data_IF_713621733267
#
_entry.id   IF_713621733267
#
_cell.length_a   1.000
_cell.length_b   1.000
_cell.length_c   1.000
_cell.angle_alpha   90.00
_cell.angle_beta   90.00
_cell.angle_gamma   90.00
#
_symmetry.space_group_name_H-M   'P 1'
#
loop_
_entity.id
_entity.type
_entity.pdbx_description
1 polymer ?
#
# COMPACT_ATOMS: atom_id res chain seq x y z
N UNK A 1 55.33 -9.03 33.95
CA UNK A 1 54.03 -8.03 33.82
C UNK A 1 54.57 -8.07 32.16
N UNK A 2 54.05 -8.86 31.61
CA UNK A 2 53.59 -8.78 30.43
C UNK A 2 52.48 -8.33 29.73
N UNK A 3 52.11 -7.46 28.53
CA UNK A 3 51.20 -7.03 28.18
C UNK A 3 51.32 -6.95 26.76
N UNK A 4 50.77 -7.72 26.21
CA UNK A 4 51.00 -8.27 25.05
C UNK A 4 49.68 -7.50 23.71
N UNK A 5 49.97 -6.53 23.26
CA UNK A 5 49.19 -5.90 22.23
C UNK A 5 49.04 -6.59 21.04
N UNK A 6 48.08 -7.23 20.91
CA UNK A 6 46.95 -7.75 19.51
C UNK A 6 46.54 -6.93 18.56
N UNK A 7 47.09 -7.18 17.26
CA UNK A 7 46.94 -6.33 15.99
C UNK A 7 45.37 -7.26 15.45
N UNK A 8 44.63 -6.70 14.94
CA UNK A 8 43.63 -7.01 14.39
C UNK A 8 43.99 -7.53 12.64
N UNK A 9 43.88 -8.88 12.56
CA UNK A 9 43.54 -8.67 10.74
C UNK A 9 42.37 -8.13 9.88
N UNK A 10 43.05 -7.34 8.91
CA UNK A 10 42.20 -7.21 7.98
C UNK A 10 41.79 -8.15 6.78
N UNK A 11 41.06 -8.67 6.24
CA UNK A 11 40.75 -9.60 5.15
C UNK A 11 39.63 -9.95 4.77
N UNK A 12 39.18 -10.03 3.84
CA UNK A 12 38.94 -9.64 2.20
C UNK A 12 37.39 -9.36 1.80
N UNK A 13 37.65 -8.67 0.81
CA UNK A 13 35.67 -8.34 0.50
C UNK A 13 36.09 -9.24 -0.62
N UNK A 14 35.16 -10.08 -0.82
CA UNK A 14 35.18 -11.37 -2.88
C UNK A 14 34.39 -10.50 -3.22
N UNK A 15 34.20 -9.94 -4.30
CA UNK A 15 33.35 -9.61 -5.49
C UNK A 15 33.21 -10.93 -6.38
N UNK A 16 31.92 -11.33 -6.60
CA UNK A 16 31.71 -12.04 -7.89
C UNK A 16 31.00 -11.82 -9.08
N UNK A 17 31.65 -11.74 -10.33
CA UNK A 17 31.19 -10.98 -11.42
C UNK A 17 30.21 -12.22 -12.28
N UNK A 18 29.26 -11.37 -12.91
CA UNK A 18 29.28 -11.73 -14.40
C UNK A 18 28.41 -13.25 -14.29
N UNK A 19 27.09 -13.48 -15.06
CA UNK A 19 26.39 -14.39 -15.57
C UNK A 19 25.41 -13.99 -16.41
N UNK A 20 25.68 -13.26 -17.54
CA UNK A 20 24.71 -13.06 -18.13
C UNK A 20 24.40 -14.43 -19.40
N UNK A 21 22.96 -14.69 -19.50
CA UNK A 21 22.19 -15.45 -20.13
C UNK A 21 20.87 -14.72 -21.02
N UNK A 22 21.05 -15.06 -22.75
CA UNK A 22 19.84 -14.30 -23.75
C UNK A 22 18.70 -15.24 -23.55
N UNK A 23 18.31 -14.71 -24.77
CA UNK A 23 16.64 -15.17 -25.12
C UNK A 23 15.22 -15.61 -24.12
N UNK A 24 14.69 -15.44 -24.79
CA UNK A 24 13.55 -15.49 -26.28
C UNK A 24 12.79 -14.29 -26.22
N UNK A 25 12.62 -13.19 -27.70
CA UNK A 25 11.79 -12.76 -28.12
C UNK A 25 10.73 -13.38 -28.57
N UNK A 26 9.36 -13.47 -28.40
CA UNK A 26 8.04 -13.94 -28.87
C UNK A 26 7.15 -12.86 -29.23
N UNK A 27 6.82 -12.32 -30.58
CA UNK A 27 5.80 -11.61 -30.82
C UNK A 27 4.78 -12.54 -31.16
N UNK A 28 3.47 -12.19 -31.13
CA UNK A 28 2.50 -12.27 -31.82
C UNK A 28 1.01 -11.72 -31.30
N UNK A 29 0.69 -10.20 -31.35
CA UNK A 29 0.31 -10.22 -32.74
C UNK A 29 -1.31 -10.34 -32.90
N UNK A 30 -2.38 -9.45 -33.28
CA UNK A 30 -3.39 -8.94 -33.61
C UNK A 30 -4.71 -9.68 -32.79
N UNK A 31 -5.55 -8.52 -32.55
CA UNK A 31 -6.61 -7.87 -32.94
C UNK A 31 -7.93 -8.67 -33.01
N UNK A 32 -8.78 -7.95 -32.20
CA UNK A 32 -10.07 -7.72 -33.14
C UNK A 32 -10.90 -6.74 -32.59
N UNK A 33 -11.74 -6.43 -33.36
CA UNK A 33 -12.44 -5.43 -32.98
C UNK A 33 -14.27 -5.16 -33.42
N UNK A 34 -14.68 -4.83 -32.50
CA UNK A 34 -16.16 -4.71 -32.76
C UNK A 34 -16.66 -4.03 -31.83
N UNK A 35 -17.14 -2.62 -32.10
CA UNK A 35 -18.57 -2.38 -32.67
C UNK A 35 -19.27 -2.05 -31.74
N UNK A 36 -19.42 -0.58 -31.71
CA UNK A 36 -21.03 0.06 -31.19
C UNK A 36 -22.66 -0.47 -31.47
N UNK A 37 -23.17 -0.08 -30.07
CA UNK A 37 -24.57 0.21 -30.08
C UNK A 37 -24.52 1.08 -29.54
N UNK A 38 -25.34 3.18 -30.05
CA UNK A 38 -25.76 3.39 -29.24
C UNK A 38 -27.09 3.10 -29.22
N UNK A 39 -28.00 3.89 -28.39
CA UNK A 39 -29.16 3.97 -28.76
C UNK A 39 -29.81 5.37 -27.48
N UNK A 40 -30.05 6.58 -27.71
CA UNK A 40 -30.92 7.20 -27.41
C UNK A 40 -32.27 7.22 -27.20
N UNK A 41 -32.90 7.25 -26.21
CA UNK A 41 -34.16 7.88 -25.79
C UNK A 41 -34.64 8.64 -24.53
N UNK A 42 -34.71 9.99 -25.51
CA UNK A 42 -35.30 11.00 -24.74
C UNK A 42 -36.76 10.94 -24.53
N UNK A 43 -37.28 10.91 -23.41
CA UNK A 43 -38.64 11.57 -22.81
C UNK A 43 -39.15 12.68 -21.47
N UNK A 44 -39.54 13.67 -22.21
CA UNK A 44 -39.69 14.47 -21.22
C UNK A 44 -41.10 14.25 -20.11
N UNK A 45 -41.03 15.47 -19.16
CA UNK A 45 -41.96 15.61 -18.47
C UNK A 45 -41.61 16.68 -17.11
N UNK A 46 -42.15 17.89 -17.08
CA UNK A 46 -42.18 18.77 -16.54
C UNK A 46 -43.49 19.47 -16.49
N UNK A 47 -44.33 19.87 -15.62
CA UNK A 47 -43.82 20.46 -14.02
C UNK A 47 -45.49 20.17 -13.34
N UNK A 48 -45.10 20.07 -11.94
CA UNK A 48 -46.64 20.83 -11.16
C UNK A 48 -46.01 20.82 -9.38
N UNK A 49 -46.09 21.99 -8.94
CA UNK A 49 -45.87 22.78 -8.28
C UNK A 49 -45.81 22.55 -6.72
N UNK A 50 -45.25 22.35 -5.69
CA UNK A 50 -45.47 22.38 -3.96
C UNK A 50 -46.53 22.15 -3.26
N UNK A 51 -46.57 21.51 -2.25
CA UNK A 51 -46.34 22.16 -0.68
C UNK A 51 -45.67 22.48 -0.03
N UNK A 52 -45.58 23.66 0.67
CA UNK A 52 -45.01 23.95 1.94
C UNK A 52 -45.21 22.90 3.11
N UNK A 53 -44.77 22.09 3.93
CA UNK A 53 -44.99 21.89 4.85
C UNK A 53 -43.72 21.67 5.74
N UNK A 54 -43.31 22.45 6.75
CA UNK A 54 -41.94 22.40 7.92
C UNK A 54 -42.70 21.33 8.85
N UNK A 55 -41.51 20.94 9.39
CA UNK A 55 -41.53 19.51 10.41
C UNK A 55 -40.17 19.29 10.47
N UNK A 56 -39.59 19.02 11.81
CA UNK A 56 -38.37 19.57 12.30
C UNK A 56 -37.55 18.69 12.18
N UNK A 57 -36.08 19.44 11.78
CA UNK A 57 -34.93 19.00 12.08
C UNK A 57 -34.70 18.18 12.83
N UNK A 58 -34.89 16.45 12.81
CA UNK A 58 -33.75 15.49 12.79
C UNK A 58 -32.19 15.93 12.06
N UNK A 59 -31.38 15.73 13.29
CA UNK A 59 -29.99 16.24 12.92
C UNK A 59 -29.78 14.56 12.74
N UNK A 60 -29.87 14.71 11.18
CA UNK A 60 -29.40 13.45 10.49
C UNK A 60 -27.34 14.06 10.84
N UNK A 61 -27.24 12.96 11.71
CA UNK A 61 -25.70 12.96 11.39
C UNK A 61 -25.03 12.83 10.14
N UNK A 62 -24.86 13.72 9.52
CA UNK A 62 -24.02 13.22 8.25
C UNK A 62 -22.64 12.50 8.19
N UNK A 63 -22.91 11.13 8.55
CA UNK A 63 -21.73 10.40 8.28
C UNK A 63 -22.02 10.10 6.94
N UNK A 64 -20.96 10.58 6.45
CA UNK A 64 -20.76 10.30 4.63
C UNK A 64 -20.59 9.25 4.58
N UNK A 65 -20.87 8.68 3.17
CA UNK A 65 -20.76 7.02 3.01
C UNK A 65 -19.21 6.61 3.32
N UNK A 66 -18.46 7.24 3.62
CA UNK A 66 -16.80 7.14 3.81
C UNK A 66 -16.84 6.33 5.17
N UNK A 67 -17.91 6.54 6.00
CA UNK A 67 -17.19 5.98 6.95
C UNK A 67 -17.62 4.66 7.14
N UNK A 68 -18.62 4.34 6.80
CA UNK A 68 -19.46 3.08 6.53
C UNK A 68 -18.36 1.69 5.66
N UNK A 69 -17.98 2.28 4.84
CA UNK A 69 -16.83 1.86 3.88
C UNK A 69 -15.64 1.96 4.90
N UNK A 70 -15.53 2.29 5.68
CA UNK A 70 -14.08 2.05 6.24
C UNK A 70 -14.39 0.73 7.90
N UNK A 71 -15.50 0.68 7.92
CA UNK A 71 -15.51 -0.27 9.10
C UNK A 71 -15.88 -1.62 8.07
N UNK A 72 -16.26 -1.67 7.00
CA UNK A 72 -16.38 -2.96 6.11
C UNK A 72 -14.91 -3.40 5.46
N UNK A 73 -14.19 -2.21 5.03
CA UNK A 73 -12.95 -2.81 4.90
C UNK A 73 -12.06 -2.89 5.89
N UNK A 74 -12.06 -2.30 7.12
CA UNK A 74 -11.39 -2.86 8.58
C UNK A 74 -11.76 -4.10 9.18
N UNK A 75 -12.78 -4.62 8.84
CA UNK A 75 -13.41 -5.86 8.79
C UNK A 75 -12.65 -7.13 8.14
N UNK A 76 -12.46 -6.85 6.73
CA UNK A 76 -11.86 -7.30 5.70
C UNK A 76 -10.81 -7.69 6.11
N UNK A 77 -9.95 -6.36 5.71
CA UNK A 77 -7.96 -6.28 6.72
C UNK A 77 -7.89 -7.05 7.85
N UNK A 78 -8.80 -6.80 8.61
CA UNK A 78 -8.50 -7.39 9.81
C UNK A 78 -8.76 -9.16 9.59
N UNK A 79 -9.51 -9.75 8.98
CA UNK A 79 -9.38 -11.03 7.81
C UNK A 79 -8.49 -11.87 7.70
N UNK A 80 -8.03 -11.00 7.05
CA UNK A 80 -6.41 -11.16 6.34
C UNK A 80 -5.11 -11.18 7.07
N UNK A 81 -5.23 -10.63 8.24
CA UNK A 81 -4.17 -10.49 9.22
C UNK A 81 -4.63 -11.06 10.33
N UNK A 82 -3.39 -11.75 11.80
CA UNK A 82 -3.45 -12.58 12.42
C UNK A 82 -4.23 -11.66 13.77
N UNK A 83 -4.70 -11.08 13.25
CA UNK A 83 -6.01 -9.80 14.68
C UNK A 83 -7.44 -10.15 14.51
N UNK A 84 -7.20 -10.84 16.03
CA UNK A 84 -8.59 -11.32 16.51
C UNK A 84 -9.73 -10.19 17.27
N UNK A 85 -8.94 -8.93 17.38
CA UNK A 85 -9.40 -7.67 17.81
C UNK A 85 -9.01 -6.40 17.22
N UNK A 86 -9.69 -5.29 17.06
CA UNK A 86 -9.61 -4.29 16.15
C UNK A 86 -8.93 -2.99 16.82
N UNK A 87 -8.73 -2.99 18.03
CA UNK A 87 -8.22 -2.54 18.96
C UNK A 87 -6.37 -2.55 18.66
N UNK A 88 -6.33 -4.34 18.34
CA UNK A 88 -5.01 -4.69 18.28
C UNK A 88 -4.07 -3.88 17.17
N UNK A 89 -5.44 -3.95 16.07
CA UNK A 89 -4.88 -3.70 14.33
C UNK A 89 -4.71 -2.16 14.55
N UNK A 90 -5.44 -1.53 15.21
CA UNK A 90 -5.71 0.05 15.15
C UNK A 90 -4.03 0.30 16.39
N UNK A 91 -3.65 -0.31 16.97
CA UNK A 91 -2.02 -0.13 17.98
C UNK A 91 -1.51 -0.65 16.78
N UNK A 92 -1.56 -1.48 16.28
CA UNK A 92 -0.74 -2.05 15.16
C UNK A 92 -0.29 -0.90 13.96
N UNK A 93 -1.51 -0.16 13.40
CA UNK A 93 -1.69 0.58 12.25
C UNK A 93 -1.11 2.01 13.25
N UNK A 94 -1.07 2.20 13.95
CA UNK A 94 -0.16 3.59 14.73
C UNK A 94 1.41 2.84 15.19
N UNK A 95 1.71 1.81 15.30
CA UNK A 95 3.30 1.37 15.37
C UNK A 95 4.28 2.45 14.56
N UNK A 96 5.50 2.05 15.02
CA UNK A 96 6.71 2.50 13.98
C UNK A 96 6.72 2.10 12.93
N UNK A 97 5.80 0.28 12.73
CA UNK A 97 6.11 -0.76 11.63
C UNK A 97 5.44 -0.04 10.55
N UNK A 98 4.11 0.67 10.72
CA UNK A 98 3.30 1.43 9.53
C UNK A 98 3.19 2.82 9.35
N UNK A 99 3.26 2.93 10.42
CA UNK A 99 3.62 4.86 10.52
C UNK A 99 4.76 5.54 9.64
N UNK A 100 5.86 4.92 9.97
CA UNK A 100 7.28 4.87 9.31
C UNK A 100 6.77 4.29 7.82
N UNK A 101 6.82 3.69 7.17
CA UNK A 101 6.72 3.18 5.82
C UNK A 101 5.28 4.36 5.12
N UNK A 102 4.17 4.09 6.09
CA UNK A 102 3.29 5.40 5.52
C UNK A 102 3.68 6.78 5.37
N UNK A 103 4.29 7.45 6.22
CA UNK A 103 4.81 8.93 6.26
C UNK A 103 5.98 8.43 4.56
N UNK A 104 6.82 7.95 4.89
CA UNK A 104 7.59 7.30 3.20
C UNK A 104 6.97 7.67 2.36
N UNK A 105 5.71 6.77 2.14
CA UNK A 105 5.24 6.60 1.14
C UNK A 105 4.52 8.06 0.69
N UNK A 106 3.64 8.62 1.61
CA UNK A 106 2.93 10.00 1.87
C UNK A 106 4.10 10.68 1.17
N UNK A 107 5.12 11.16 1.55
CA UNK A 107 6.41 12.28 1.06
C UNK A 107 6.58 11.75 0.19
N UNK A 108 6.90 10.90 -0.23
CA UNK A 108 7.77 10.22 -1.63
C UNK A 108 6.96 10.07 -2.93
N UNK A 109 5.33 9.97 -2.71
CA UNK A 109 4.76 9.34 -3.60
C UNK A 109 3.65 10.32 -3.95
N UNK A 110 2.81 10.61 -2.76
CA UNK A 110 1.42 10.90 -2.90
C UNK A 110 1.35 12.58 -2.52
N UNK A 111 2.57 13.25 -2.34
CA UNK A 111 2.85 14.89 -2.25
C UNK A 111 2.84 14.80 -3.93
N UNK A 112 3.10 13.81 -4.65
CA UNK A 112 3.27 14.77 -5.84
C UNK A 112 1.76 13.75 -6.68
N UNK A 113 1.77 13.10 -6.53
CA UNK A 113 0.29 12.20 -6.98
C UNK A 113 -0.60 11.68 -6.30
N UNK A 114 -1.38 12.80 -5.79
CA UNK A 114 -2.57 12.52 -4.86
C UNK A 114 -3.57 11.76 -4.59
N UNK A 115 -4.00 11.84 -6.79
CA UNK A 115 -4.73 10.94 -7.18
C UNK A 115 -4.85 10.09 -7.94
N UNK A 116 -3.20 9.44 -7.64
CA UNK A 116 -2.56 8.37 -9.01
C UNK A 116 -3.68 6.87 -8.12
N UNK A 117 -4.54 6.49 -9.55
CA UNK A 117 -4.75 5.35 -9.56
C UNK A 117 -3.87 4.00 -8.78
N UNK A 118 -4.80 3.00 -8.31
CA UNK A 118 -3.85 1.78 -7.41
C UNK A 118 -3.65 0.89 -8.69
N UNK A 119 -1.86 0.37 -8.36
CA UNK A 119 -1.87 -0.74 -8.90
C UNK A 119 -2.47 -1.58 -8.79
N UNK A 120 -2.25 -3.09 -10.03
CA UNK A 120 -2.63 -4.07 -9.85
C UNK A 120 -2.17 -4.97 -8.53
N UNK A 121 -3.42 -5.29 -7.43
CA UNK A 121 -3.11 -6.10 -6.14
C UNK A 121 -2.05 -7.47 -6.45
N UNK A 122 -2.32 -8.14 -7.10
CA UNK A 122 -1.54 -9.33 -7.76
C UNK A 122 -0.23 -9.50 -7.69
N UNK A 123 -0.30 -8.24 -8.90
CA UNK A 123 0.98 -8.09 -9.55
C UNK A 123 2.20 -7.60 -8.70
N UNK A 124 1.61 -6.46 -7.64
CA UNK A 124 1.70 -5.73 -6.49
C UNK A 124 3.03 -6.62 -5.82
N UNK A 125 1.95 -7.46 -4.71
CA UNK A 125 1.80 -8.70 -4.21
C UNK A 125 3.08 -9.49 -4.88
N UNK A 126 2.89 -10.02 -5.84
CA UNK A 126 3.80 -10.74 -6.69
C UNK A 126 5.42 -10.16 -6.46
N UNK A 127 5.70 -8.97 -6.79
CA UNK A 127 6.98 -8.30 -6.80
C UNK A 127 7.41 -7.71 -5.65
N UNK A 128 6.21 -7.33 -4.41
CA UNK A 128 6.56 -7.30 -2.90
C UNK A 128 7.57 -9.29 -2.32
N UNK A 129 6.97 -10.14 -2.72
CA UNK A 129 7.31 -11.12 -2.50
C UNK A 129 8.38 -11.49 -2.61
N UNK A 130 8.41 -11.11 -4.25
CA UNK A 130 10.03 -11.56 -5.26
C UNK A 130 11.15 -10.46 -4.32
N UNK A 131 10.90 -9.22 -4.20
CA UNK A 131 11.94 -8.25 -3.24
C UNK A 131 12.47 -9.29 -2.13
N UNK A 132 11.18 -9.58 -1.29
CA UNK A 132 11.75 -10.23 -0.12
C UNK A 132 12.46 -11.53 0.17
N UNK A 133 11.87 -11.94 -1.08
CA UNK A 133 12.79 -13.59 -1.29
C UNK A 133 14.01 -13.64 -1.90
N UNK A 134 14.37 -12.05 -2.35
CA UNK A 134 15.85 -12.16 -3.34
C UNK A 134 16.47 -11.13 -2.22
N UNK A 135 15.96 -10.56 -0.89
CA UNK A 135 16.40 -9.82 -0.27
C UNK A 135 16.80 -8.19 -1.09
N UNK A 136 16.06 -7.93 -2.10
CA UNK A 136 16.17 -6.60 -2.72
C UNK A 136 16.55 -5.36 -2.54
N UNK A 137 17.98 -5.21 -2.55
CA UNK A 137 18.35 -4.01 -2.37
C UNK A 137 17.85 -2.92 -2.53
N UNK A 138 16.93 -2.85 -3.66
CA UNK A 138 16.49 -1.37 -4.18
C UNK A 138 14.99 -1.16 -2.97
N UNK A 139 14.51 -2.05 -2.92
CA UNK A 139 13.83 -1.98 -1.34
C UNK A 139 13.76 -2.10 -0.09
N UNK A 140 14.63 -2.66 -0.01
CA UNK A 140 15.45 -3.06 1.69
C UNK A 140 16.48 -1.76 2.38
N UNK A 141 17.15 -0.95 1.26
CA UNK A 141 17.75 -0.10 2.38
C UNK A 141 16.86 1.21 2.84
N UNK A 142 17.78 1.48 3.68
CA UNK A 142 17.27 2.79 4.85
C UNK A 142 16.81 4.10 3.85
N UNK A 143 17.73 4.16 2.83
CA UNK A 143 17.66 5.32 2.13
C UNK A 143 18.00 4.47 0.85
N UNK A 144 16.99 3.76 -0.05
CA UNK A 144 16.86 3.56 -1.22
C UNK A 144 17.13 4.69 -2.05
N UNK A 145 17.66 4.41 -3.69
CA UNK A 145 18.05 5.72 -4.59
C UNK A 145 16.38 5.50 -5.19
N UNK A 146 15.45 6.61 -5.22
CA UNK A 146 14.30 6.65 -6.28
C UNK A 146 14.27 7.61 -7.51
N UNK A 147 15.23 7.68 -7.76
CA UNK A 147 15.40 7.99 -9.28
C UNK A 147 14.68 7.46 -10.37
N UNK A 148 14.58 6.56 -10.41
CA UNK A 148 13.71 5.86 -11.68
C UNK A 148 13.06 4.92 -10.83
N UNK A 149 11.71 5.37 -9.84
CA UNK A 149 10.79 4.56 -9.37
C UNK A 149 9.73 4.53 -9.74
N UNK A 150 9.01 3.61 -10.12
CA UNK A 150 7.52 3.95 -11.17
C UNK A 150 6.67 4.22 -9.66
N UNK A 151 5.29 3.99 -10.31
CA UNK A 151 4.35 4.21 -8.75
C UNK A 151 4.56 2.73 -7.91
N UNK A 152 4.00 1.58 -8.98
CA UNK A 152 4.35 0.52 -8.45
C UNK A 152 5.47 0.19 -7.54
N UNK A 153 6.46 0.40 -7.53
CA UNK A 153 7.93 0.46 -6.68
C UNK A 153 7.72 1.55 -5.17
N UNK A 154 7.01 2.32 -5.11
CA UNK A 154 6.39 2.70 -3.91
C UNK A 154 5.25 2.06 -3.15
N UNK A 155 4.36 1.42 -3.90
CA UNK A 155 3.59 0.13 -3.04
C UNK A 155 4.76 -1.08 -2.57
N UNK A 156 5.21 -1.60 -3.85
CA UNK A 156 6.02 -2.51 -3.40
C UNK A 156 6.95 -2.46 -2.39
N UNK A 157 7.75 -1.10 -2.49
CA UNK A 157 8.34 -0.59 -1.15
C UNK A 157 7.96 -0.59 0.59
N UNK A 158 6.33 -0.26 0.43
CA UNK A 158 5.62 0.26 1.82
C UNK A 158 5.58 -1.64 2.02
N UNK A 159 4.71 -2.50 1.10
CA UNK A 159 4.41 -4.06 1.14
C UNK A 159 6.05 -4.27 2.01
N UNK A 160 7.08 -4.57 1.29
CA UNK A 160 8.39 -5.17 1.93
C UNK A 160 9.14 -4.65 3.28
N UNK A 161 8.72 -2.99 3.76
CA UNK A 161 9.00 -2.42 4.64
C UNK A 161 8.61 -3.16 5.56
N UNK A 162 7.13 -3.08 5.99
CA UNK A 162 6.07 -3.55 6.58
C UNK A 162 5.90 -4.76 7.20
N UNK A 163 6.51 -5.56 6.38
CA UNK A 163 6.16 -7.68 6.58
C UNK A 163 8.13 -7.38 6.76
N UNK A 164 9.06 -6.82 6.35
CA UNK A 164 10.16 -6.70 6.81
C UNK A 164 10.22 -6.89 8.55
N UNK A 165 10.03 -5.62 8.88
CA UNK A 165 9.67 -4.84 10.02
C UNK A 165 9.01 -5.85 11.65
N UNK A 166 7.97 -6.26 10.45
CA UNK A 166 6.84 -7.50 11.52
C UNK A 166 7.51 -8.27 11.73
N UNK A 167 7.96 -9.02 10.67
CA UNK A 167 8.87 -10.50 10.70
C UNK A 167 9.88 -10.16 11.88
N UNK A 168 10.29 -9.35 12.34
CA UNK A 168 11.59 -9.50 13.45
C UNK A 168 10.61 -9.06 14.48
N UNK A 169 9.26 -9.37 14.55
CA UNK A 169 8.64 -9.20 16.36
C UNK A 169 7.55 -10.29 16.10
N UNK A 170 7.41 -11.30 15.26
CA UNK A 170 6.90 -12.89 15.32
C UNK A 170 5.23 -12.14 15.29
N UNK A 171 4.56 -11.20 14.24
CA UNK A 171 3.56 -10.98 13.94
C UNK A 171 2.75 -12.11 13.04
N UNK A 172 4.56 -12.22 12.10
CA UNK A 172 4.47 -14.10 11.37
C UNK A 172 5.40 -14.36 11.58
N UNK A 173 4.97 -15.77 11.52
CA UNK A 173 6.63 -16.86 11.69
C UNK A 173 7.32 -16.68 10.39
N UNK A 174 8.93 -16.96 10.55
CA UNK A 174 9.17 -17.04 9.15
C UNK A 174 8.32 -18.34 8.13
N UNK A 175 8.03 -19.21 9.02
CA UNK A 175 7.12 -20.37 8.43
C UNK A 175 5.93 -20.10 8.00
N UNK A 176 4.94 -19.35 8.66
CA UNK A 176 4.06 -18.57 8.34
C UNK A 176 3.76 -17.54 6.87
N UNK A 177 4.90 -16.88 6.66
CA UNK A 177 5.13 -15.94 5.47
C UNK A 177 6.08 -17.02 3.86
N UNK A 178 6.37 -18.33 5.01
CA UNK A 178 6.87 -19.13 3.59
C UNK A 178 5.88 -19.90 3.07
N UNK A 179 4.40 -20.45 3.88
CA UNK A 179 3.65 -20.80 3.69
C UNK A 179 2.26 -20.11 2.84
N UNK A 180 1.60 -18.66 3.45
CA UNK A 180 1.44 -18.04 3.18
C UNK A 180 1.61 -16.89 1.85
N UNK A 181 2.64 -17.41 1.39
CA UNK A 181 3.68 -16.51 0.43
C UNK A 181 3.40 -15.07 -0.54
N UNK A 182 2.28 -15.19 -0.70
CA UNK A 182 1.28 -14.62 -0.99
C UNK A 182 0.25 -13.42 -0.76
N UNK A 183 -0.57 -14.17 0.38
CA UNK A 183 -1.60 -14.04 0.99
C UNK A 183 -0.79 -12.81 1.97
N UNK A 184 0.13 -12.85 2.60
CA UNK A 184 0.21 -11.48 3.48
C UNK A 184 0.80 -10.39 2.86
N UNK A 185 1.56 -10.88 1.74
CA UNK A 185 1.77 -9.06 0.79
C UNK A 185 0.60 -8.76 0.17
N UNK A 186 -0.48 -9.19 0.19
CA UNK A 186 -1.58 -8.76 -0.39
C UNK A 186 -2.45 -8.51 0.97
N UNK A 187 -2.67 -8.72 1.97
CA UNK A 187 -3.32 -8.22 3.26
C UNK A 187 -2.51 -7.07 3.27
N UNK A 188 -1.40 -7.04 3.63
CA UNK A 188 -0.40 -5.49 3.44
C UNK A 188 -0.79 -4.09 2.53
N UNK A 189 -0.71 -4.59 1.54
CA UNK A 189 -1.74 -4.25 0.15
C UNK A 189 -3.06 -3.38 0.49
N UNK A 190 -3.85 -4.01 0.77
CA UNK A 190 -5.10 -3.86 1.38
C UNK A 190 -4.68 -2.61 2.61
N UNK A 191 -3.93 -3.54 3.48
CA UNK A 191 -3.43 -1.99 4.42
C UNK A 191 -3.73 -0.52 4.05
N UNK A 192 -2.44 -0.84 2.90
CA UNK A 192 -1.71 0.51 2.19
C UNK A 192 -3.13 1.13 1.55
N UNK A 193 -4.04 0.54 0.46
CA UNK A 193 -5.29 1.14 0.32
C UNK A 193 -6.39 1.15 1.33
N UNK A 194 -6.62 0.77 2.61
CA UNK A 194 -7.52 1.30 3.45
C UNK A 194 -6.34 2.74 4.25
N UNK A 195 -5.38 2.74 4.21
CA UNK A 195 -4.70 4.57 4.91
C UNK A 195 -4.73 5.06 4.03
N UNK A 196 -4.58 4.97 2.60
CA UNK A 196 -5.29 5.93 1.51
C UNK A 196 -6.90 6.58 1.55
N UNK A 197 -7.42 4.99 1.66
CA UNK A 197 -8.71 5.92 2.21
C UNK A 197 -9.03 6.70 3.15
N UNK A 198 -8.58 6.26 4.37
CA UNK A 198 -8.41 6.80 5.47
C UNK A 198 -7.98 8.12 6.21
N UNK A 199 -6.95 8.02 5.90
CA UNK A 199 -6.27 9.22 6.36
C UNK A 199 -5.44 10.46 4.88
N UNK A 200 -6.09 10.00 3.82
CA UNK A 200 -6.15 11.17 2.96
C UNK A 200 -6.79 11.63 2.84
N UNK A 201 -8.57 11.80 3.86
CA UNK A 201 -9.22 12.52 4.28
C UNK A 201 -9.81 13.60 5.07
N UNK A 202 -8.22 13.65 5.53
CA UNK A 202 -7.81 13.60 7.33
C UNK A 202 -7.03 14.96 7.06
N UNK A 203 -6.15 15.05 5.54
CA UNK A 203 -5.10 16.22 5.89
C UNK A 203 -5.88 17.44 4.96
N UNK A 204 -7.23 17.37 4.66
CA UNK A 204 -7.75 18.82 4.03
C UNK A 204 -7.98 20.01 4.95
N UNK A 205 -7.96 20.04 6.21
CA UNK A 205 -7.42 21.36 7.42
C UNK A 205 -6.33 21.00 7.90
N UNK A 206 -5.23 21.86 7.48
CA UNK A 206 -3.93 22.47 8.35
C UNK A 206 -4.53 23.18 8.62
N UNK A 207 -3.93 23.47 10.40
CA UNK A 207 -4.32 25.03 11.27
C UNK A 207 -3.84 25.90 10.08
N UNK A 208 -4.82 27.06 9.79
CA UNK A 208 -4.53 28.32 9.27
C UNK A 208 -4.12 28.87 10.46
N UNK A 209 -2.72 29.37 10.94
CA UNK A 209 -2.23 30.44 11.79
C UNK A 209 -2.54 31.86 10.50
N UNK A 210 -4.11 32.00 10.77
CA UNK A 210 -4.09 33.28 10.52
C UNK A 210 -3.51 34.78 11.46
N UNK A 211 -2.70 35.23 10.87
CA UNK A 211 -1.82 36.37 11.91
C UNK A 211 -3.12 37.43 12.67
#
# INVERSE_FOLDING_TARGET
MHIALSTPKTLTCATYLSGSSQRSMGCNESREVDSASMKSFSSSRHPEASPLMSGPAFSQSSAGPSGRFSAQHERLVLELLPFKDAAKFSEWLQSVYVVGAWREFCRDFLAENPASAEPDKTKTAQLARDAIKSSDSKYLLYHPDKTEWLDMDHYVRFIVVVIQDNLLKSLWSKDDAKKSSLEVPKAVYEVLVFLRATLLNHESNPPRYED
#
